data_IF_391525581118
#
_entry.id   IF_391525581118
#
_cell.length_a   1.000
_cell.length_b   1.000
_cell.length_c   1.000
_cell.angle_alpha   90.00
_cell.angle_beta   90.00
_cell.angle_gamma   90.00
#
_symmetry.space_group_name_H-M   'P 1'
#
loop_
_entity.id
_entity.type
_entity.pdbx_description
1 polymer ?
#
# COMPACT_ATOMS: atom_id res chain seq x y z
N UNK A 1 -20.33 30.03 4.75
CA UNK A 1 -19.89 29.19 3.32
C UNK A 1 -20.61 27.68 4.07
N UNK A 2 -21.63 27.40 3.51
CA UNK A 2 -22.63 26.03 4.27
C UNK A 2 -21.79 25.39 3.85
N UNK A 3 -21.47 24.35 5.35
CA UNK A 3 -21.11 23.39 4.71
C UNK A 3 -21.80 22.14 4.32
N UNK A 4 -21.84 21.50 3.22
CA UNK A 4 -22.03 20.72 2.46
C UNK A 4 -22.15 19.11 2.95
N UNK A 5 -23.13 19.05 4.13
CA UNK A 5 -22.65 17.48 4.98
C UNK A 5 -23.22 16.42 4.49
N UNK A 6 -22.72 15.45 3.64
CA UNK A 6 -23.27 14.14 3.09
C UNK A 6 -23.19 13.07 3.82
N UNK A 7 -24.42 12.04 3.95
CA UNK A 7 -24.61 11.31 5.30
C UNK A 7 -23.88 10.01 4.36
N UNK A 8 -23.03 9.24 5.53
CA UNK A 8 -23.08 7.96 5.15
C UNK A 8 -23.54 6.83 5.77
N UNK A 9 -23.88 5.52 4.81
CA UNK A 9 -24.58 4.48 5.20
C UNK A 9 -23.37 3.62 5.22
N UNK A 10 -23.47 2.90 6.47
CA UNK A 10 -22.52 1.56 6.56
C UNK A 10 -23.07 0.37 7.07
N UNK A 11 -23.09 -0.58 6.76
CA UNK A 11 -23.87 -2.06 7.25
C UNK A 11 -22.55 -2.63 8.38
N UNK A 12 -23.27 -2.56 9.45
CA UNK A 12 -22.33 -3.01 10.51
C UNK A 12 -23.25 -4.06 11.08
N UNK A 13 -22.18 -5.33 12.24
CA UNK A 13 -23.10 -5.96 13.10
C UNK A 13 -23.77 -5.28 13.95
N UNK A 14 -24.58 -5.73 14.54
CA UNK A 14 -25.52 -5.01 15.60
C UNK A 14 -24.92 -5.33 16.85
N UNK A 15 -23.98 -6.24 17.46
CA UNK A 15 -23.40 -6.24 18.42
C UNK A 15 -21.90 -5.23 18.66
N UNK A 16 -21.31 -5.34 17.46
CA UNK A 16 -20.18 -4.48 16.85
C UNK A 16 -20.62 -2.95 17.19
N UNK A 17 -22.10 -2.52 16.74
CA UNK A 17 -22.50 -1.26 16.89
C UNK A 17 -22.72 -1.19 18.16
N UNK A 18 -23.14 -1.65 19.52
CA UNK A 18 -23.00 -1.85 21.00
C UNK A 18 -21.97 -1.56 21.33
N UNK A 19 -21.07 -2.34 21.15
CA UNK A 19 -19.49 -2.82 22.09
C UNK A 19 -19.28 -0.97 21.63
N UNK A 20 -18.82 -0.88 19.99
CA UNK A 20 -18.39 0.29 19.43
C UNK A 20 -18.87 2.08 20.27
N UNK A 21 -20.23 1.82 20.39
CA UNK A 21 -20.83 2.58 20.84
C UNK A 21 -20.77 2.95 22.35
N UNK A 22 -20.85 2.08 23.32
CA UNK A 22 -20.64 1.53 24.94
C UNK A 22 -19.03 2.41 24.61
N UNK A 23 -17.80 1.30 23.77
CA UNK A 23 -16.50 2.17 24.48
C UNK A 23 -16.00 3.29 23.47
N UNK A 24 -16.42 4.24 22.42
CA UNK A 24 -16.66 5.52 22.34
C UNK A 24 -17.45 6.42 23.18
N UNK A 25 -18.83 6.43 23.76
CA UNK A 25 -19.32 6.94 24.81
C UNK A 25 -17.98 6.74 26.21
N UNK A 26 -17.60 6.33 26.80
CA UNK A 26 -16.76 5.53 27.53
C UNK A 26 -15.46 7.15 27.80
N UNK A 27 -15.10 7.05 26.22
CA UNK A 27 -14.46 8.22 25.77
C UNK A 27 -14.38 9.52 25.53
N UNK A 28 -16.00 9.87 25.75
CA UNK A 28 -16.63 10.70 25.54
C UNK A 28 -16.94 10.73 24.22
N UNK A 29 -16.71 9.69 22.92
CA UNK A 29 -16.77 10.42 21.54
C UNK A 29 -18.34 9.67 21.55
N UNK A 30 -19.01 10.25 20.46
CA UNK A 30 -19.85 9.41 19.42
C UNK A 30 -19.25 8.58 17.97
N UNK A 31 -19.87 7.56 17.39
CA UNK A 31 -19.64 6.84 17.00
C UNK A 31 -19.18 7.98 15.62
N UNK A 32 -20.34 9.17 14.86
CA UNK A 32 -19.86 9.85 13.92
C UNK A 32 -18.70 10.59 14.20
N UNK A 33 -18.25 11.38 15.31
CA UNK A 33 -16.86 11.89 15.77
C UNK A 33 -15.75 10.84 15.61
N UNK A 34 -16.18 9.82 15.91
CA UNK A 34 -14.92 8.70 15.46
C UNK A 34 -14.71 8.62 13.97
N UNK A 35 -15.34 8.36 12.86
CA UNK A 35 -15.76 8.05 11.95
C UNK A 35 -15.52 9.39 11.44
N UNK A 36 -15.61 10.59 11.63
CA UNK A 36 -14.80 11.83 10.97
C UNK A 36 -13.33 11.88 10.92
N UNK A 37 -13.32 11.71 12.20
CA UNK A 37 -11.70 12.26 12.59
C UNK A 37 -10.60 10.63 11.78
N UNK A 38 -11.11 9.70 11.79
CA UNK A 38 -10.89 8.27 11.09
C UNK A 38 -10.87 9.09 9.57
N UNK A 39 -12.25 9.25 8.99
CA UNK A 39 -11.90 9.73 7.76
C UNK A 39 -10.82 11.16 7.17
N UNK A 40 -10.52 12.02 7.85
CA UNK A 40 -9.77 12.96 8.43
C UNK A 40 -8.12 12.42 8.13
N UNK A 41 -8.08 11.55 9.32
CA UNK A 41 -6.54 11.23 8.77
C UNK A 41 -6.33 10.03 7.53
N UNK A 42 -7.35 9.75 7.38
CA UNK A 42 -7.44 8.84 6.22
C UNK A 42 -7.02 9.68 5.16
N UNK A 43 -7.17 10.91 5.22
CA UNK A 43 -7.13 11.94 4.17
C UNK A 43 -6.16 12.74 4.06
N UNK A 44 -5.52 13.01 5.24
CA UNK A 44 -4.44 13.76 5.20
C UNK A 44 -2.87 12.49 5.31
N UNK A 45 -2.99 11.57 5.45
CA UNK A 45 -1.46 10.70 5.54
C UNK A 45 -1.70 10.02 3.98
N UNK A 46 -2.61 10.05 3.64
CA UNK A 46 -3.07 8.43 2.53
C UNK A 46 -2.87 7.40 2.69
N UNK A 47 -2.91 7.23 4.52
CA UNK A 47 -2.68 5.68 4.64
C UNK A 47 -3.79 5.79 5.86
N UNK A 48 -3.97 4.04 6.24
CA UNK A 48 -4.92 3.73 6.68
C UNK A 48 -4.19 3.95 7.95
N UNK A 49 -4.98 4.77 9.35
CA UNK A 49 -4.26 4.82 10.91
C UNK A 49 -4.16 3.41 11.70
N UNK A 50 -4.02 2.50 11.05
CA UNK A 50 -3.96 0.98 11.59
C UNK A 50 -3.25 0.09 10.43
N UNK A 51 -1.81 -0.41 10.76
CA UNK A 51 -1.28 -1.25 10.05
C UNK A 51 -2.40 -2.62 9.57
N UNK A 52 -3.18 -2.49 8.36
CA UNK A 52 -3.96 -3.46 7.61
C UNK A 52 -2.81 -4.42 7.68
N UNK A 53 -3.02 -5.43 8.21
CA UNK A 53 -1.96 -6.83 7.53
C UNK A 53 -3.11 -7.32 6.52
N UNK A 54 -3.61 -6.67 5.50
CA UNK A 54 -4.16 -7.11 4.18
C UNK A 54 -3.35 -6.33 2.96
N UNK A 55 -2.18 -6.68 2.43
CA UNK A 55 -1.97 -6.06 1.33
C UNK A 55 -2.67 -5.41 0.11
N UNK A 56 -2.87 -4.42 0.21
CA UNK A 56 -3.57 -3.21 -0.62
C UNK A 56 -3.49 -4.42 -2.14
N UNK A 57 -4.64 -4.89 -3.10
CA UNK A 57 -4.89 -5.26 -4.76
C UNK A 57 -3.11 -4.67 -5.34
N UNK A 58 -3.07 -3.23 -5.16
CA UNK A 58 -2.49 -2.25 -5.85
C UNK A 58 -1.14 -2.99 -5.33
N UNK A 59 -0.43 -3.02 -4.13
CA UNK A 59 0.85 -3.70 -3.78
C UNK A 59 0.61 -5.03 -4.15
N UNK A 60 0.03 -5.47 -4.26
CA UNK A 60 0.14 -7.33 -4.70
C UNK A 60 0.68 -6.88 -6.28
N UNK A 61 -0.16 -6.13 -7.13
CA UNK A 61 0.31 -5.81 -8.45
C UNK A 61 1.69 -5.66 -8.36
N UNK A 62 1.91 -4.58 -7.89
CA UNK A 62 3.49 -3.59 -7.86
C UNK A 62 4.44 -4.48 -7.51
N UNK A 63 4.21 -5.48 -6.25
CA UNK A 63 5.09 -6.48 -6.12
C UNK A 63 5.28 -7.60 -7.07
N UNK A 64 4.24 -8.19 -7.80
CA UNK A 64 4.27 -9.28 -8.95
C UNK A 64 5.04 -8.53 -9.73
N UNK A 65 4.97 -7.47 -9.96
CA UNK A 65 5.82 -6.42 -11.11
C UNK A 65 7.54 -6.43 -10.97
N UNK A 66 7.68 -6.06 -10.04
CA UNK A 66 8.86 -5.71 -9.69
C UNK A 66 9.50 -7.36 -9.26
N UNK A 67 9.02 -8.38 -9.17
CA UNK A 67 9.29 -9.75 -8.73
C UNK A 67 9.76 -10.04 -10.41
N UNK A 68 8.84 -10.46 -11.36
CA UNK A 68 9.65 -10.35 -12.52
C UNK A 68 10.06 -9.12 -13.10
N UNK A 69 10.54 -8.37 -12.83
CA UNK A 69 11.49 -7.29 -13.06
C UNK A 69 13.00 -8.09 -12.36
N UNK A 70 12.65 -8.64 -11.15
CA UNK A 70 14.22 -9.16 -10.32
C UNK A 70 14.44 -10.01 -11.39
N UNK A 71 13.76 -11.14 -11.94
CA UNK A 71 13.76 -12.52 -12.62
C UNK A 71 14.31 -12.15 -13.93
N UNK A 72 14.09 -10.81 -14.66
CA UNK A 72 14.56 -11.05 -16.05
C UNK A 72 15.82 -10.18 -15.99
N UNK A 73 16.03 -9.60 -15.05
CA UNK A 73 17.36 -9.02 -14.85
C UNK A 73 18.32 -10.00 -14.34
N UNK A 74 18.16 -10.87 -13.52
CA UNK A 74 18.93 -11.64 -13.38
C UNK A 74 19.09 -12.65 -14.25
N UNK A 75 18.05 -13.00 -15.13
CA UNK A 75 18.68 -14.22 -16.37
C UNK A 75 19.84 -13.36 -17.18
N UNK A 76 19.41 -12.22 -17.42
CA UNK A 76 20.51 -11.40 -18.05
C UNK A 76 22.12 -11.01 -17.35
N UNK A 77 22.47 -11.07 -16.39
CA UNK A 77 23.32 -11.59 -15.53
C UNK A 77 24.09 -13.05 -15.38
N UNK A 78 23.09 -13.65 -15.63
CA UNK A 78 23.34 -15.09 -15.50
C UNK A 78 24.36 -15.72 -16.84
N UNK A 79 24.48 -14.53 -17.94
CA UNK A 79 24.37 -14.99 -19.07
C UNK A 79 25.74 -14.24 -19.13
N UNK A 80 26.93 -14.40 -18.74
CA UNK A 80 28.35 -13.53 -19.09
C UNK A 80 27.91 -13.65 -20.46
N UNK A 81 28.11 -12.36 -21.45
CA UNK A 81 27.92 -12.48 -22.77
C UNK A 81 29.68 -12.77 -22.79
N UNK A 82 30.17 -13.92 -23.02
CA UNK A 82 31.70 -14.31 -23.22
C UNK A 82 32.12 -13.17 -24.49
N UNK A 83 32.51 -12.18 -23.88
CA UNK A 83 33.48 -11.24 -25.41
C UNK A 83 34.47 -12.09 -25.39
N UNK A 84 34.37 -12.07 -26.90
CA UNK A 84 35.33 -12.99 -28.00
C UNK A 84 36.28 -11.30 -27.80
N UNK A 85 37.47 -11.49 -27.11
CA UNK A 85 38.53 -10.93 -27.02
C UNK A 85 39.14 -11.42 -28.19
N UNK A 86 38.85 -10.90 -29.30
CA UNK A 86 39.91 -10.98 -30.37
C UNK A 86 41.31 -10.45 -29.73
N UNK A 87 42.01 -11.29 -30.22
CA UNK A 87 43.89 -10.90 -29.94
C UNK A 87 44.11 -10.34 -30.52
N UNK A 88 44.33 -8.74 -30.45
CA UNK A 88 45.67 -8.06 -31.78
C UNK A 88 46.45 -8.49 -31.47
N UNK A 89 47.37 -9.35 -32.30
CA UNK A 89 48.44 -9.44 -32.07
C UNK A 89 49.27 -8.12 -32.94
N UNK A 90 49.61 -7.74 -32.15
CA UNK A 90 51.05 -6.61 -32.49
C UNK A 90 52.30 -7.36 -32.02
N UNK A 91 52.85 -7.95 -33.03
CA UNK A 91 54.43 -7.98 -33.68
C UNK A 91 54.58 -7.35 -34.22
N UNK A 92 55.38 -5.96 -33.40
CA UNK A 92 56.34 -5.56 -33.91
C UNK A 92 57.95 -6.05 -34.76
N UNK A 93 57.98 -5.49 -35.57
CA UNK A 93 59.39 -5.28 -36.25
C UNK A 93 60.74 -6.64 -35.99
#
# INVERSE_FOLDING_TARGET
MAATTTMIHVRVDENVKAQATETLASMGLTVSDAIRVFLTRVVADKELPFALKAPNATSRIAIAEANEIIKSRSARFAKPTTGHCRPSGSTTR
#
